data_IF_875096127665
#
_entry.id   IF_875096127665
#
_cell.length_a   1.000
_cell.length_b   1.000
_cell.length_c   1.000
_cell.angle_alpha   90.00
_cell.angle_beta   90.00
_cell.angle_gamma   90.00
#
_symmetry.space_group_name_H-M   'P 1'
#
loop_
_entity.id
_entity.type
_entity.pdbx_description
1 polymer ?
2 non-polymer ?
3 non-polymer ?
4 non-polymer ?
5 water ?
#
# COMPACT_ATOMS: atom_id res chain seq x y z
N UNK A 2 14.33 5.60 -10.17
CA UNK A 2 12.93 6.06 -10.49
C UNK A 2 12.48 7.24 -9.62
N UNK A 3 11.27 7.72 -9.85
CA UNK A 3 10.79 8.89 -9.07
C UNK A 3 10.64 8.62 -7.60
N UNK A 4 10.92 9.64 -6.78
CA UNK A 4 10.73 9.55 -5.35
C UNK A 4 10.08 10.85 -4.88
N UNK A 5 9.46 10.82 -3.74
CA UNK A 5 8.89 12.05 -3.15
C UNK A 5 10.07 12.90 -2.73
N UNK A 6 9.98 14.20 -2.98
CA UNK A 6 11.04 15.14 -2.69
C UNK A 6 10.81 15.93 -1.40
N UNK A 7 9.94 15.42 -0.54
CA UNK A 7 9.50 16.12 0.65
C UNK A 7 9.25 15.07 1.71
N UNK A 8 9.23 15.46 2.96
CA UNK A 8 9.15 14.49 4.04
C UNK A 8 7.76 14.29 4.60
N UNK A 9 6.93 15.31 4.48
CA UNK A 9 5.56 15.18 4.97
C UNK A 9 4.69 14.76 3.81
N UNK A 10 4.11 13.56 3.89
CA UNK A 10 3.29 12.98 2.83
C UNK A 10 1.91 12.77 3.41
N UNK A 11 0.92 13.06 2.60
CA UNK A 11 -0.49 12.88 2.99
C UNK A 11 -1.12 11.75 2.25
N UNK A 12 -2.09 11.06 2.89
CA UNK A 12 -2.93 10.14 2.25
C UNK A 12 -4.37 10.41 2.56
N UNK A 13 -5.27 9.88 1.72
CA UNK A 13 -6.65 9.97 1.97
C UNK A 13 -7.27 8.64 1.61
N UNK A 14 -8.24 8.18 2.39
CA UNK A 14 -8.98 6.97 2.04
C UNK A 14 -10.18 7.47 1.26
N UNK A 15 -10.17 7.23 -0.04
CA UNK A 15 -11.22 7.70 -0.91
C UNK A 15 -12.58 7.08 -0.55
N UNK A 16 -12.56 5.80 -0.28
CA UNK A 16 -13.79 5.06 0.00
C UNK A 16 -13.35 3.81 0.76
N UNK A 17 -14.31 3.16 1.41
CA UNK A 17 -13.98 2.05 2.28
C UNK A 17 -14.61 0.76 1.77
N UNK A 18 -13.81 -0.29 1.79
CA UNK A 18 -14.37 -1.60 1.44
C UNK A 18 -15.45 -2.00 2.46
N UNK A 19 -16.53 -2.57 2.00
CA UNK A 19 -17.55 -3.14 2.92
C UNK A 19 -17.10 -4.45 3.53
N UNK A 20 -15.93 -4.97 3.13
CA UNK A 20 -15.43 -6.20 3.69
C UNK A 20 -15.00 -6.09 5.12
N UNK A 21 -14.72 -4.87 5.60
CA UNK A 21 -14.09 -4.67 6.87
C UNK A 21 -14.82 -3.58 7.66
N UNK A 22 -14.58 -3.59 8.98
CA UNK A 22 -14.97 -2.46 9.80
C UNK A 22 -14.19 -1.24 9.36
N UNK A 23 -14.84 -0.07 9.37
CA UNK A 23 -14.13 1.13 8.90
C UNK A 23 -12.90 1.42 9.73
N UNK A 24 -12.98 1.20 11.04
CA UNK A 24 -11.83 1.50 11.90
C UNK A 24 -10.67 0.58 11.61
N UNK A 25 -10.95 -0.64 11.16
CA UNK A 25 -9.92 -1.64 10.86
C UNK A 25 -9.26 -1.29 9.52
N UNK A 26 -10.01 -0.68 8.61
CA UNK A 26 -9.38 -0.16 7.38
C UNK A 26 -8.42 0.95 7.74
N UNK A 27 -8.91 1.93 8.52
CA UNK A 27 -8.05 2.98 8.96
C UNK A 27 -6.78 2.48 9.58
N UNK A 28 -6.90 1.52 10.50
CA UNK A 28 -5.77 1.01 11.26
C UNK A 28 -4.78 0.24 10.40
N UNK A 29 -5.30 -0.62 9.52
CA UNK A 29 -4.41 -1.36 8.63
C UNK A 29 -3.63 -0.42 7.75
N UNK A 30 -4.30 0.63 7.21
CA UNK A 30 -3.57 1.54 6.33
C UNK A 30 -2.55 2.35 7.11
N UNK A 31 -2.95 2.85 8.25
CA UNK A 31 -2.05 3.57 9.11
C UNK A 31 -0.80 2.75 9.48
N UNK A 32 -1.01 1.51 9.93
CA UNK A 32 0.10 0.66 10.30
C UNK A 32 1.03 0.37 9.10
N UNK A 33 0.43 0.23 7.93
CA UNK A 33 1.24 -0.06 6.72
C UNK A 33 2.14 1.17 6.43
N UNK A 34 1.59 2.38 6.52
CA UNK A 34 2.43 3.55 6.34
C UNK A 34 3.51 3.60 7.38
N UNK A 35 3.18 3.18 8.60
CA UNK A 35 4.18 3.26 9.70
C UNK A 35 5.35 2.31 9.45
N UNK A 36 5.13 1.17 8.76
CA UNK A 36 6.21 0.29 8.42
C UNK A 36 7.31 1.06 7.68
N UNK A 37 6.90 1.95 6.77
CA UNK A 37 7.84 2.68 5.96
C UNK A 37 8.36 3.93 6.67
N UNK A 38 7.51 4.62 7.43
CA UNK A 38 8.06 5.77 8.18
C UNK A 38 9.05 5.30 9.20
N UNK A 39 8.96 4.04 9.67
CA UNK A 39 9.88 3.49 10.63
C UNK A 39 11.34 3.46 10.11
N UNK A 40 11.52 3.40 8.78
CA UNK A 40 12.88 3.20 8.25
C UNK A 40 13.26 4.30 7.26
N UNK A 41 12.55 5.38 7.27
CA UNK A 41 12.82 6.50 6.42
C UNK A 41 12.58 7.78 7.21
N UNK A 42 12.91 8.94 6.65
CA UNK A 42 12.49 10.22 7.23
C UNK A 42 11.09 10.62 6.94
N UNK A 43 10.29 9.76 6.27
CA UNK A 43 8.99 10.15 5.83
C UNK A 43 8.00 10.19 7.03
N UNK A 44 7.08 11.13 6.98
CA UNK A 44 5.94 11.20 7.91
C UNK A 44 4.67 11.17 7.11
N UNK A 45 3.66 10.39 7.56
CA UNK A 45 2.44 10.22 6.82
C UNK A 45 1.29 10.73 7.68
N UNK A 46 0.38 11.42 7.05
CA UNK A 46 -0.83 11.93 7.76
C UNK A 46 -2.03 11.66 6.94
N UNK A 47 -3.10 11.15 7.55
CA UNK A 47 -4.35 10.95 6.90
C UNK A 47 -5.11 12.27 6.84
N UNK A 48 -5.61 12.63 5.66
CA UNK A 48 -6.43 13.80 5.55
C UNK A 48 -7.81 13.35 5.11
N UNK A 49 -8.81 14.16 5.40
CA UNK A 49 -10.19 13.80 5.20
C UNK A 49 -10.85 14.51 4.03
N UNK A 50 -10.19 15.56 3.50
CA UNK A 50 -10.69 16.35 2.36
C UNK A 50 -9.50 16.85 1.64
N UNK A 51 -9.69 17.24 0.39
CA UNK A 51 -8.64 17.86 -0.36
C UNK A 51 -7.81 16.83 -1.09
N UNK A 52 -6.73 17.31 -1.70
CA UNK A 52 -5.89 16.48 -2.56
C UNK A 52 -4.77 15.92 -1.69
N UNK A 53 -4.75 14.64 -1.51
CA UNK A 53 -3.66 14.01 -0.80
C UNK A 53 -2.60 13.63 -1.81
N UNK A 54 -1.40 13.34 -1.31
CA UNK A 54 -0.40 12.74 -2.19
C UNK A 54 -0.81 11.35 -2.61
N UNK A 55 -1.23 10.54 -1.67
CA UNK A 55 -1.53 9.14 -1.91
C UNK A 55 -3.02 8.94 -1.67
N UNK A 56 -3.76 8.76 -2.75
CA UNK A 56 -5.15 8.43 -2.65
C UNK A 56 -5.30 6.92 -2.58
N UNK A 57 -6.03 6.42 -1.57
CA UNK A 57 -6.28 5.00 -1.34
C UNK A 57 -7.67 4.73 -1.81
N UNK A 58 -7.85 3.82 -2.75
CA UNK A 58 -9.10 3.56 -3.38
C UNK A 58 -9.40 2.05 -3.34
N UNK A 59 -10.65 1.70 -3.06
CA UNK A 59 -11.12 0.34 -3.36
C UNK A 59 -12.03 0.42 -4.53
N UNK A 60 -11.76 -0.40 -5.55
CA UNK A 60 -12.53 -0.37 -6.75
C UNK A 60 -12.45 -1.69 -7.45
N UNK A 61 -13.39 -1.93 -8.37
CA UNK A 61 -13.42 -3.21 -9.06
C UNK A 61 -13.44 -2.97 -10.57
N UNK A 62 -13.00 -4.00 -11.31
CA UNK A 62 -13.01 -3.89 -12.78
C UNK A 62 -12.31 -2.65 -13.28
N UNK A 63 -12.85 -2.08 -14.33
CA UNK A 63 -12.35 -0.83 -14.89
C UNK A 63 -12.72 0.32 -13.97
N UNK A 64 -11.73 1.06 -13.52
CA UNK A 64 -11.93 2.14 -12.53
C UNK A 64 -11.24 3.43 -12.85
N UNK A 65 -11.11 3.72 -14.14
CA UNK A 65 -10.56 4.97 -14.61
C UNK A 65 -9.08 5.22 -14.79
N UNK A 66 -8.24 4.21 -14.60
CA UNK A 66 -6.80 4.41 -14.79
C UNK A 66 -6.11 3.59 -15.90
N UNK A 67 -6.92 2.84 -16.65
CA UNK A 67 -6.43 1.99 -17.75
C UNK A 67 -5.85 0.69 -17.27
N UNK A 68 -5.80 0.45 -15.94
CA UNK A 68 -5.29 -0.79 -15.42
C UNK A 68 -6.47 -1.50 -14.69
N UNK A 69 -7.38 -2.07 -15.45
CA UNK A 69 -8.55 -2.64 -14.88
C UNK A 69 -8.19 -3.80 -13.96
N UNK A 70 -9.01 -3.96 -12.89
CA UNK A 70 -8.92 -5.14 -12.10
C UNK A 70 -9.71 -6.32 -12.72
N UNK A 71 -9.51 -7.48 -12.16
CA UNK A 71 -9.79 -8.75 -12.86
C UNK A 71 -10.70 -9.71 -12.09
N UNK A 72 -11.51 -9.19 -11.19
CA UNK A 72 -12.35 -10.07 -10.40
C UNK A 72 -11.55 -10.71 -9.27
N UNK A 73 -12.19 -11.61 -8.54
CA UNK A 73 -11.55 -12.23 -7.42
C UNK A 73 -10.30 -13.00 -7.89
N UNK A 74 -9.27 -12.96 -7.07
CA UNK A 74 -7.99 -13.58 -7.36
C UNK A 74 -7.22 -12.77 -8.36
N UNK A 75 -6.19 -13.39 -8.88
CA UNK A 75 -5.35 -12.68 -9.78
C UNK A 75 -4.72 -11.45 -9.14
N UNK A 76 -4.87 -10.32 -9.80
CA UNK A 76 -4.35 -9.04 -9.28
C UNK A 76 -5.16 -8.65 -8.03
N UNK A 77 -4.45 -8.33 -6.99
CA UNK A 77 -5.07 -7.93 -5.71
C UNK A 77 -5.15 -6.43 -5.56
N UNK A 78 -4.16 -5.71 -6.07
CA UNK A 78 -4.02 -4.29 -5.86
C UNK A 78 -2.90 -3.78 -6.76
N UNK A 79 -2.84 -2.49 -6.94
CA UNK A 79 -1.69 -1.89 -7.64
C UNK A 79 -1.54 -0.46 -7.15
N UNK A 80 -0.38 0.11 -7.42
CA UNK A 80 -0.10 1.45 -6.95
C UNK A 80 0.86 2.13 -7.93
N UNK A 81 0.77 3.45 -7.99
CA UNK A 81 1.55 4.25 -8.89
C UNK A 81 2.72 4.88 -8.16
N UNK A 82 3.87 4.93 -8.84
CA UNK A 82 5.05 5.53 -8.23
C UNK A 82 4.85 7.00 -7.98
N UNK A 83 5.77 7.59 -7.23
CA UNK A 83 5.66 9.03 -6.92
C UNK A 83 5.48 9.93 -8.13
N UNK A 84 4.64 10.93 -7.98
CA UNK A 84 4.31 11.83 -9.02
C UNK A 84 3.06 12.57 -8.69
N UNK A 85 2.74 13.56 -9.50
CA UNK A 85 1.52 14.31 -9.31
C UNK A 85 0.30 13.46 -9.74
N UNK A 86 -0.87 13.93 -9.36
CA UNK A 86 -2.11 13.34 -9.82
C UNK A 86 -2.21 11.89 -9.35
N UNK A 87 -2.36 10.97 -10.29
CA UNK A 87 -2.48 9.58 -9.96
C UNK A 87 -1.24 9.05 -9.31
N UNK A 88 -0.09 9.70 -9.53
CA UNK A 88 1.11 9.21 -8.95
C UNK A 88 0.96 9.05 -7.43
N UNK A 89 1.58 7.98 -6.91
CA UNK A 89 1.45 7.64 -5.52
C UNK A 89 0.19 6.85 -5.16
N UNK A 90 -0.83 6.90 -5.98
CA UNK A 90 -2.14 6.39 -5.52
C UNK A 90 -2.06 4.90 -5.43
N UNK A 91 -2.86 4.33 -4.48
CA UNK A 91 -2.91 2.89 -4.23
C UNK A 91 -4.32 2.40 -4.32
N UNK A 92 -4.54 1.39 -5.19
CA UNK A 92 -5.88 0.91 -5.48
C UNK A 92 -5.95 -0.56 -5.10
N UNK A 93 -7.01 -0.91 -4.41
CA UNK A 93 -7.23 -2.28 -3.94
C UNK A 93 -8.46 -2.86 -4.64
N UNK A 94 -8.31 -4.06 -5.17
CA UNK A 94 -9.40 -4.67 -5.89
C UNK A 94 -10.51 -5.08 -4.93
N UNK A 95 -11.67 -4.47 -5.14
CA UNK A 95 -12.82 -4.76 -4.29
C UNK A 95 -13.31 -6.19 -4.46
N UNK A 96 -13.01 -6.81 -5.59
CA UNK A 96 -13.43 -8.17 -5.76
C UNK A 96 -12.67 -9.14 -4.92
N UNK A 97 -11.61 -8.69 -4.21
CA UNK A 97 -11.00 -9.48 -3.17
C UNK A 97 -11.80 -9.28 -1.88
N UNK A 98 -11.58 -10.16 -0.92
CA UNK A 98 -12.19 -10.04 0.39
C UNK A 98 -11.11 -9.66 1.37
N UNK A 99 -11.08 -8.39 1.76
CA UNK A 99 -10.05 -7.85 2.57
C UNK A 99 -10.34 -8.15 4.03
N UNK A 100 -9.31 -8.49 4.79
CA UNK A 100 -9.44 -8.77 6.21
C UNK A 100 -8.32 -8.27 7.06
N UNK A 101 -8.51 -8.30 8.35
CA UNK A 101 -7.52 -8.03 9.36
C UNK A 101 -6.69 -9.24 9.72
N UNK A 102 -7.00 -10.42 9.16
CA UNK A 102 -6.37 -11.63 9.60
C UNK A 102 -5.90 -12.48 8.44
N UNK A 103 -5.81 -13.83 8.63
CA UNK A 103 -5.29 -14.71 7.59
C UNK A 103 -6.34 -15.16 6.59
N UNK A 104 -7.59 -14.88 6.88
CA UNK A 104 -8.64 -15.17 5.94
C UNK A 104 -8.65 -14.13 4.83
N UNK A 105 -9.25 -14.46 3.73
CA UNK A 105 -9.34 -13.54 2.63
C UNK A 105 -7.94 -13.05 2.22
N UNK A 106 -7.82 -11.79 1.86
CA UNK A 106 -6.53 -11.16 1.58
C UNK A 106 -6.29 -10.12 2.67
N UNK A 107 -5.13 -10.18 3.30
CA UNK A 107 -4.86 -9.29 4.43
C UNK A 107 -4.58 -7.88 3.91
N UNK A 108 -5.38 -6.90 4.31
CA UNK A 108 -5.22 -5.56 3.81
C UNK A 108 -3.93 -4.93 4.28
N UNK A 109 -3.56 -5.10 5.55
CA UNK A 109 -2.31 -4.52 6.05
C UNK A 109 -1.13 -4.98 5.22
N UNK A 110 -0.98 -6.28 5.04
CA UNK A 110 0.20 -6.78 4.30
C UNK A 110 0.19 -6.30 2.87
N UNK A 111 -0.97 -6.29 2.23
CA UNK A 111 -1.09 -5.83 0.86
C UNK A 111 -0.73 -4.33 0.78
N UNK A 112 -1.23 -3.56 1.75
CA UNK A 112 -0.95 -2.15 1.74
C UNK A 112 0.52 -1.85 1.97
N UNK A 113 1.22 -2.64 2.80
CA UNK A 113 2.64 -2.40 2.98
C UNK A 113 3.29 -2.51 1.64
N UNK A 114 2.98 -3.59 0.92
CA UNK A 114 3.58 -3.77 -0.40
C UNK A 114 3.20 -2.63 -1.37
N UNK A 115 1.94 -2.28 -1.46
CA UNK A 115 1.50 -1.22 -2.40
C UNK A 115 2.12 0.11 -2.07
N UNK A 116 2.16 0.46 -0.77
CA UNK A 116 2.77 1.71 -0.36
C UNK A 116 4.23 1.73 -0.74
N UNK A 117 4.90 0.58 -0.67
CA UNK A 117 6.27 0.55 -1.16
C UNK A 117 6.36 1.03 -2.59
N UNK A 118 5.40 0.64 -3.42
CA UNK A 118 5.35 1.15 -4.79
C UNK A 118 5.01 2.64 -4.81
N UNK A 119 4.09 3.06 -3.95
CA UNK A 119 3.74 4.48 -3.87
C UNK A 119 4.94 5.35 -3.50
N UNK A 120 5.90 4.76 -2.83
CA UNK A 120 7.14 5.46 -2.41
C UNK A 120 8.25 5.32 -3.48
N UNK A 121 8.06 4.46 -4.49
CA UNK A 121 9.02 4.35 -5.58
C UNK A 121 9.74 3.02 -5.67
N UNK A 122 9.45 2.06 -4.80
CA UNK A 122 10.10 0.76 -4.81
C UNK A 122 9.53 -0.08 -5.92
N UNK A 123 10.38 -0.91 -6.49
CA UNK A 123 9.98 -1.95 -7.45
C UNK A 123 9.80 -3.26 -6.76
N UNK A 124 9.96 -4.36 -7.48
CA UNK A 124 9.85 -5.64 -6.87
C UNK A 124 11.19 -6.25 -6.57
N UNK A 125 11.20 -7.04 -5.51
CA UNK A 125 12.36 -7.79 -5.03
C UNK A 125 12.25 -9.23 -5.51
N UNK A 126 13.41 -9.85 -5.83
CA UNK A 126 13.40 -11.26 -6.14
C UNK A 126 13.41 -12.15 -4.91
N UNK A 127 13.50 -11.58 -3.71
CA UNK A 127 13.65 -12.38 -2.48
C UNK A 127 12.29 -12.72 -1.93
N UNK A 128 11.96 -14.00 -1.76
CA UNK A 128 10.62 -14.37 -1.26
C UNK A 128 10.35 -13.89 0.17
N UNK A 129 11.37 -13.49 0.91
CA UNK A 129 11.18 -13.01 2.28
C UNK A 129 10.86 -11.52 2.29
N UNK A 130 10.98 -10.84 1.16
CA UNK A 130 10.71 -9.39 1.11
C UNK A 130 9.28 -9.12 0.97
N UNK A 131 8.82 -8.03 1.62
CA UNK A 131 7.45 -7.62 1.41
C UNK A 131 7.19 -7.19 -0.05
N UNK A 132 8.25 -6.69 -0.71
CA UNK A 132 8.19 -6.30 -2.12
C UNK A 132 8.34 -7.44 -3.08
N UNK A 133 8.32 -8.69 -2.60
CA UNK A 133 8.28 -9.85 -3.50
C UNK A 133 6.95 -9.83 -4.21
N UNK A 134 6.91 -10.23 -5.49
CA UNK A 134 5.73 -10.01 -6.26
C UNK A 134 4.51 -10.79 -5.81
N UNK A 135 4.67 -11.80 -4.96
CA UNK A 135 3.65 -12.78 -4.62
C UNK A 135 3.16 -12.64 -3.21
N UNK A 136 1.84 -12.63 -3.10
CA UNK A 136 1.21 -12.45 -1.79
C UNK A 136 1.31 -13.75 -1.01
N UNK A 137 1.77 -13.66 0.22
CA UNK A 137 1.64 -14.78 1.16
C UNK A 137 1.42 -14.21 2.54
N UNK A 138 0.47 -14.77 3.27
CA UNK A 138 0.19 -14.32 4.61
C UNK A 138 1.32 -14.66 5.53
N UNK A 139 1.68 -13.70 6.38
CA UNK A 139 2.56 -13.95 7.49
C UNK A 139 1.89 -13.24 8.67
N UNK A 140 2.15 -13.72 9.88
CA UNK A 140 1.55 -13.14 11.07
C UNK A 140 1.79 -11.64 11.12
N UNK A 141 0.69 -10.91 11.08
CA UNK A 141 0.81 -9.47 10.92
C UNK A 141 1.24 -8.80 12.22
N UNK A 142 1.03 -9.46 13.34
CA UNK A 142 1.38 -8.85 14.61
C UNK A 142 2.88 -8.86 14.85
N UNK A 143 3.62 -9.73 14.18
CA UNK A 143 5.08 -9.77 14.27
C UNK A 143 5.77 -9.42 12.97
N UNK A 144 5.03 -8.81 12.05
CA UNK A 144 5.57 -8.52 10.73
C UNK A 144 6.82 -7.66 10.82
N UNK A 145 7.83 -7.99 9.98
CA UNK A 145 9.07 -7.19 9.87
C UNK A 145 9.51 -7.15 8.41
N UNK A 146 9.92 -5.96 7.93
CA UNK A 146 10.51 -5.83 6.61
C UNK A 146 11.74 -6.70 6.52
N UNK A 147 11.99 -7.19 5.32
CA UNK A 147 13.24 -7.97 5.08
C UNK A 147 14.41 -6.99 4.93
N UNK A 148 15.64 -7.54 5.02
CA UNK A 148 16.84 -6.76 4.81
C UNK A 148 16.86 -6.21 3.41
N UNK A 149 16.31 -6.96 2.45
CA UNK A 149 16.23 -6.47 1.05
C UNK A 149 15.26 -5.26 0.92
N UNK A 150 14.15 -5.29 1.65
CA UNK A 150 13.22 -4.15 1.58
C UNK A 150 13.87 -2.92 2.19
N UNK A 151 14.52 -3.09 3.35
CA UNK A 151 15.17 -1.99 3.98
C UNK A 151 16.25 -1.41 3.08
N UNK A 152 17.07 -2.28 2.47
CA UNK A 152 18.07 -1.85 1.48
C UNK A 152 17.38 -0.99 0.43
N UNK A 153 16.31 -1.51 -0.14
CA UNK A 153 15.62 -0.79 -1.23
C UNK A 153 15.11 0.59 -0.84
N UNK A 154 14.39 0.67 0.31
CA UNK A 154 13.80 1.95 0.69
C UNK A 154 14.88 2.94 1.10
N UNK A 155 15.96 2.44 1.72
CA UNK A 155 17.01 3.35 2.12
C UNK A 155 17.89 3.77 0.92
N UNK A 156 17.81 3.05 -0.22
CA UNK A 156 18.42 3.53 -1.45
C UNK A 156 17.65 4.72 -2.05
N UNK A 157 16.37 4.90 -1.66
CA UNK A 157 15.55 5.97 -2.13
C UNK A 157 15.44 7.11 -1.13
N UNK A 158 15.45 6.83 0.17
CA UNK A 158 15.20 7.85 1.18
C UNK A 158 16.22 7.62 2.30
N UNK A 159 16.50 8.65 3.02
CA UNK A 159 17.36 8.47 4.19
C UNK A 159 18.81 8.10 4.02
#
# INVERSE_FOLDING_TARGET
MGPVWRKHYITYRINNYTPDMNREDVDYAIRKAFQVWSNVTPLKFSKINTGMADILVVFARGAHGDDHAFDGKGGILAHAFGPGSGIGGDAHFDEDEFWTTHSGGTNLFLTAVHEIGHSLGLGHSSDPKAVMFPTYKYVDINTFRLSADDIRGIQSLYG
#
